data_IF_976293160656
#
_entry.id   IF_976293160656
#
_cell.length_a   1.000
_cell.length_b   1.000
_cell.length_c   1.000
_cell.angle_alpha   90.00
_cell.angle_beta   90.00
_cell.angle_gamma   90.00
#
_symmetry.space_group_name_H-M   'P 1'
#
loop_
_entity.id
_entity.type
_entity.pdbx_description
1 polymer ?
#
# COMPACT_ATOMS: atom_id res chain seq x y z
N UNK A 1 13.82 -10.60 -6.86
CA UNK A 1 12.90 -9.44 -7.11
C UNK A 1 11.78 -9.34 -6.38
N UNK A 2 11.19 -8.03 -6.17
CA UNK A 2 10.38 -8.48 -4.52
C UNK A 2 8.55 -8.81 -5.47
N UNK A 3 8.39 -7.63 -6.50
CA UNK A 3 6.88 -7.82 -6.89
C UNK A 3 7.12 -8.84 -8.28
N UNK A 4 7.74 -7.93 -9.34
CA UNK A 4 7.03 -8.32 -10.58
C UNK A 4 8.50 -9.56 -11.00
N UNK A 5 8.94 -10.31 -9.80
CA UNK A 5 9.47 -11.85 -10.37
C UNK A 5 8.31 -13.07 -10.31
N UNK A 6 7.28 -12.45 -9.94
CA UNK A 6 5.66 -13.51 -9.40
C UNK A 6 4.54 -12.73 -9.78
N UNK A 7 4.26 -13.18 -11.29
CA UNK A 7 3.42 -12.54 -12.03
C UNK A 7 2.36 -14.21 -12.72
N UNK A 8 1.02 -13.75 -12.11
CA UNK A 8 0.25 -14.48 -12.11
C UNK A 8 0.11 -14.61 -13.79
N UNK A 9 -0.21 -16.11 -13.64
CA UNK A 9 0.15 -16.68 -14.72
C UNK A 9 1.36 -17.13 -15.97
N UNK A 10 2.29 -16.02 -16.13
CA UNK A 10 3.39 -16.15 -16.27
C UNK A 10 4.18 -17.02 -15.55
N UNK A 11 4.30 -17.12 -14.39
CA UNK A 11 5.44 -17.83 -13.47
C UNK A 11 4.64 -19.03 -12.73
N UNK A 12 3.52 -18.93 -13.11
CA UNK A 12 2.53 -20.27 -12.62
C UNK A 12 2.50 -19.88 -10.84
N UNK A 13 3.14 -19.15 -10.07
CA UNK A 13 2.42 -18.74 -8.61
C UNK A 13 1.73 -17.44 -8.47
N UNK A 14 1.05 -17.61 -7.71
CA UNK A 14 -0.18 -16.33 -7.43
C UNK A 14 0.55 -15.70 -6.31
N UNK A 15 -0.30 -14.74 -6.29
CA UNK A 15 0.04 -13.55 -5.76
C UNK A 15 0.75 -13.66 -4.57
N UNK A 16 -0.26 -14.19 -3.68
CA UNK A 16 0.65 -14.26 -1.94
C UNK A 16 1.40 -15.93 -1.90
N UNK A 17 1.54 -16.25 -2.83
CA UNK A 17 1.93 -17.69 -2.94
C UNK A 17 2.40 -18.73 -4.15
N UNK A 18 3.13 -19.35 -3.85
CA UNK A 18 3.29 -20.59 -5.28
C UNK A 18 1.98 -21.33 -5.13
N UNK A 19 1.10 -21.75 -4.95
CA UNK A 19 -0.54 -22.60 -4.35
C UNK A 19 -1.13 -21.72 -3.63
N UNK A 20 -1.95 -22.17 -3.74
CA UNK A 20 -3.47 -21.83 -2.42
C UNK A 20 -2.56 -22.77 -0.98
N UNK A 21 -3.14 -21.84 0.07
CA UNK A 21 -2.90 -21.92 1.39
C UNK A 21 -1.61 -22.24 1.65
N UNK A 22 -0.27 -22.16 0.87
CA UNK A 22 0.99 -21.44 0.89
C UNK A 22 1.59 -20.22 0.87
N UNK A 23 1.77 -19.53 1.79
CA UNK A 23 2.14 -17.87 1.48
C UNK A 23 3.73 -17.98 1.01
N UNK A 24 4.03 -17.04 0.67
CA UNK A 24 5.80 -16.50 0.65
C UNK A 24 6.56 -15.95 1.68
N UNK A 25 7.64 -16.55 2.38
CA UNK A 25 8.33 -16.18 3.28
C UNK A 25 8.35 -14.36 3.47
N UNK A 26 8.48 -14.00 1.65
CA UNK A 26 9.17 -12.15 1.74
C UNK A 26 7.56 -11.49 1.74
N UNK A 27 6.48 -11.96 2.11
CA UNK A 27 4.87 -11.28 1.76
C UNK A 27 4.75 -10.49 2.79
N UNK A 28 5.84 -10.31 4.32
CA UNK A 28 5.68 -9.29 5.27
C UNK A 28 6.50 -8.11 4.51
N UNK A 29 7.75 -8.42 3.54
CA UNK A 29 8.49 -7.13 3.49
C UNK A 29 7.79 -6.58 2.03
N UNK A 30 7.06 -7.44 1.14
CA UNK A 30 6.46 -6.96 0.29
C UNK A 30 5.23 -5.79 0.30
N UNK A 31 4.46 -6.46 1.53
CA UNK A 31 3.52 -5.56 2.02
C UNK A 31 4.01 -5.20 2.87
N UNK A 32 5.06 -4.73 3.55
CA UNK A 32 5.60 -3.36 4.34
C UNK A 32 6.32 -1.99 3.42
N UNK A 33 6.59 -2.48 1.76
CA UNK A 33 7.16 -1.84 1.17
C UNK A 33 6.35 -1.45 0.00
N UNK A 34 4.94 -2.29 0.53
CA UNK A 34 3.85 -1.09 -0.51
C UNK A 34 3.64 -0.44 0.03
N UNK A 35 2.87 -0.68 1.88
CA UNK A 35 2.53 0.29 2.40
C UNK A 35 3.64 1.49 2.57
N UNK A 36 4.98 1.74 2.24
CA UNK A 36 5.61 2.69 2.30
C UNK A 36 5.30 3.44 1.20
N UNK A 37 5.62 3.01 0.08
CA UNK A 37 5.80 3.16 -1.56
C UNK A 37 4.10 4.00 -1.18
N UNK A 38 3.27 3.74 -1.00
CA UNK A 38 1.66 4.39 -1.22
C UNK A 38 1.79 5.39 -0.42
N UNK A 39 2.94 5.53 0.92
CA UNK A 39 2.56 7.02 1.46
C UNK A 39 3.82 7.68 0.70
N UNK A 40 4.45 7.19 0.12
CA UNK A 40 5.40 7.97 -1.30
C UNK A 40 4.65 9.25 -2.25
N UNK A 41 3.78 7.94 -3.14
CA UNK A 41 3.54 8.34 -4.27
C UNK A 41 2.86 10.05 -4.21
N UNK A 42 1.41 10.14 -2.98
CA UNK A 42 1.05 10.97 -3.41
C UNK A 42 1.70 12.62 -3.17
N UNK A 43 3.06 12.45 -3.03
CA UNK A 43 3.63 13.45 -2.11
C UNK A 43 5.23 13.49 -3.74
N UNK A 44 5.03 12.52 -4.36
CA UNK A 44 6.46 12.25 -4.87
C UNK A 44 6.30 12.33 -6.46
N UNK A 45 4.83 11.29 -7.00
CA UNK A 45 4.39 11.66 -8.74
C UNK A 45 3.25 12.88 -8.93
N UNK A 46 4.10 13.66 -10.13
CA UNK A 46 3.30 14.07 -10.21
C UNK A 46 1.84 14.28 -11.39
N UNK A 47 0.86 13.73 -11.51
CA UNK A 47 0.06 13.25 -12.24
C UNK A 47 -0.79 14.32 -13.08
N UNK A 48 -0.62 14.32 -14.49
CA UNK A 48 -0.98 15.99 -15.26
C UNK A 48 -1.88 14.99 -16.21
N UNK A 49 -2.50 13.99 -16.18
CA UNK A 49 -3.57 13.34 -17.30
C UNK A 49 -4.96 13.86 -17.15
N UNK A 50 -5.49 14.29 -16.04
CA UNK A 50 -6.82 14.95 -15.66
C UNK A 50 -6.84 16.67 -16.11
N UNK A 51 -7.96 16.67 -16.83
CA UNK A 51 -8.64 18.37 -16.84
C UNK A 51 -8.20 18.97 -15.62
N UNK A 52 -8.67 18.46 -14.76
CA UNK A 52 -8.97 19.11 -13.59
C UNK A 52 -8.05 19.34 -12.76
N UNK A 53 -7.06 18.35 -12.99
CA UNK A 53 -5.95 18.53 -11.77
C UNK A 53 -4.59 18.13 -12.63
N UNK A 54 -3.96 18.62 -11.85
CA UNK A 54 -2.15 18.46 -12.12
C UNK A 54 -1.27 18.69 -10.95
N UNK A 55 0.07 18.14 -11.16
CA UNK A 55 0.84 17.83 -10.01
C UNK A 55 0.96 17.09 -8.95
N UNK A 56 1.51 16.63 -7.93
CA UNK A 56 0.80 16.30 -7.13
C UNK A 56 0.12 15.99 -5.92
N UNK A 57 -0.64 15.02 -5.40
CA UNK A 57 -2.03 14.94 -4.84
C UNK A 57 -1.70 15.49 -3.39
N UNK A 58 -0.30 15.61 -2.88
CA UNK A 58 0.10 16.39 -1.66
C UNK A 58 -0.16 15.75 -0.52
N UNK A 59 -1.05 16.13 0.50
CA UNK A 59 -0.97 15.88 1.57
C UNK A 59 -2.31 15.60 2.29
N UNK A 60 -3.13 16.92 2.19
CA UNK A 60 -4.72 16.65 1.95
C UNK A 60 -5.52 15.31 1.38
N UNK A 61 -5.63 14.22 2.02
CA UNK A 61 -5.41 13.02 1.43
C UNK A 61 -6.55 11.77 2.29
N UNK A 62 -7.58 11.22 2.13
CA UNK A 62 -7.72 10.22 2.67
C UNK A 62 -6.95 8.75 2.22
N UNK A 63 -6.42 7.86 3.04
CA UNK A 63 -6.05 6.79 2.29
C UNK A 63 -7.33 5.47 3.15
N UNK A 64 -8.06 5.19 1.85
CA UNK A 64 -8.67 3.48 2.13
C UNK A 64 -8.05 2.73 1.92
N UNK A 65 -7.14 1.67 3.26
CA UNK A 65 -6.83 0.75 3.14
C UNK A 65 -7.70 -0.47 3.20
N UNK A 66 -7.30 -1.30 2.44
CA UNK A 66 -7.98 -2.91 2.24
C UNK A 66 -7.04 -3.54 2.25
N UNK A 67 -7.90 -4.58 3.48
CA UNK A 67 -7.30 -5.76 4.07
C UNK A 67 -5.78 -5.47 4.65
N UNK A 68 -5.56 -6.80 5.10
CA UNK A 68 -4.01 -6.91 5.73
C UNK A 68 -3.02 -6.58 5.39
N UNK A 69 -2.99 -6.60 3.65
CA UNK A 69 -2.31 -6.30 2.91
C UNK A 69 -1.59 -4.75 2.59
N UNK A 70 -2.26 -4.19 3.63
CA UNK A 70 -2.55 -2.49 3.36
C UNK A 70 -2.41 -1.97 4.82
N UNK A 71 -2.36 -2.75 5.78
CA UNK A 71 -2.78 -2.52 7.46
C UNK A 71 -1.63 -1.70 7.64
N UNK A 72 -0.57 -1.98 7.62
CA UNK A 72 0.54 -1.23 8.48
C UNK A 72 0.87 0.30 7.87
N UNK A 73 -0.03 0.51 6.49
CA UNK A 73 0.03 1.95 6.15
C UNK A 73 -0.21 3.03 7.41
N UNK A 74 -1.63 2.55 8.43
CA UNK A 74 -2.15 3.72 9.56
C UNK A 74 -1.20 3.86 10.17
N UNK A 75 0.25 2.46 10.65
CA UNK A 75 1.09 2.29 11.57
C UNK A 75 2.45 3.59 11.02
N UNK A 76 2.73 3.03 9.68
CA UNK A 76 3.53 4.10 8.76
C UNK A 76 2.99 5.53 9.05
N UNK A 77 2.20 5.92 8.98
CA UNK A 77 1.51 7.15 9.01
C UNK A 77 1.85 7.92 9.99
N UNK A 78 1.18 7.28 11.16
CA UNK A 78 1.11 7.92 12.69
C UNK A 78 2.68 7.90 13.31
N UNK A 79 3.49 6.76 12.74
CA UNK A 79 4.30 6.85 13.61
C UNK A 79 6.17 7.16 13.04
N UNK A 80 5.50 7.42 11.82
CA UNK A 80 7.18 8.10 11.11
C UNK A 80 6.85 9.48 10.28
N UNK A 81 5.53 9.80 9.78
CA UNK A 81 5.13 10.95 8.81
C UNK A 81 4.69 11.93 9.76
N UNK A 82 3.06 11.78 10.65
CA UNK A 82 2.98 12.63 11.30
C UNK A 82 3.85 13.77 12.19
N UNK A 83 5.01 12.72 13.12
CA UNK A 83 5.80 13.18 13.68
C UNK A 83 6.62 14.15 13.02
N UNK A 84 7.00 14.05 11.33
CA UNK A 84 7.77 14.80 10.72
C UNK A 84 7.15 16.56 10.50
N UNK A 85 5.66 16.43 11.01
CA UNK A 85 5.14 17.48 10.41
C UNK A 85 4.09 17.22 8.81
N UNK A 86 4.49 15.83 8.51
CA UNK A 86 4.12 15.37 7.35
C UNK A 86 2.35 14.75 7.36
N UNK A 87 1.51 14.61 6.50
CA UNK A 87 0.22 14.14 6.66
C UNK A 87 -0.34 14.44 7.59
N UNK A 88 -0.69 15.73 8.27
CA UNK A 88 -1.18 16.23 9.38
C UNK A 88 -2.58 16.38 9.41
N UNK A 89 -3.33 16.34 8.22
CA UNK A 89 -4.26 16.53 8.23
C UNK A 89 -4.90 14.76 7.54
N UNK A 90 -3.92 14.27 6.96
CA UNK A 90 -4.40 12.74 6.32
C UNK A 90 -5.68 11.74 7.86
N UNK A 91 -6.30 11.18 6.93
CA UNK A 91 -6.74 10.25 7.61
C UNK A 91 -7.13 8.92 6.53
N UNK A 92 -7.41 8.06 7.54
CA UNK A 92 -7.45 6.74 6.95
C UNK A 92 -8.81 5.73 7.46
N UNK A 93 -9.39 5.56 6.32
CA UNK A 93 -10.20 4.08 6.41
C UNK A 93 -9.71 2.72 6.27
N UNK A 94 -10.49 2.37 6.88
CA UNK A 94 -9.94 0.47 7.35
C UNK A 94 -11.28 -0.14 6.63
N UNK A 95 -10.79 -0.87 5.30
CA UNK A 95 -11.94 -1.80 4.73
C UNK A 95 -11.45 -3.32 5.31
N UNK A 96 -12.69 -3.89 5.50
CA UNK A 96 -12.04 -5.29 5.70
C UNK A 96 -13.23 -6.32 4.69
N UNK A 97 -12.38 -6.61 3.44
CA UNK A 97 -13.42 -7.84 2.63
C UNK A 97 -13.50 -9.31 3.18
N UNK A 98 -12.35 -9.72 4.18
CA UNK A 98 -12.35 -11.44 4.54
C UNK A 98 -11.91 -10.85 5.68
N UNK A 99 -13.05 -11.53 7.07
CA UNK A 99 -12.45 -11.53 8.12
C UNK A 99 -11.38 -12.65 8.61
N UNK A 100 -11.15 -13.47 8.16
CA UNK A 100 -10.26 -14.56 8.07
C UNK A 100 -9.29 -14.53 7.98
N UNK A 101 -8.61 -13.19 7.39
CA UNK A 101 -7.35 -12.72 6.45
C UNK A 101 -6.73 -11.39 7.16
N UNK A 102 -6.53 -10.83 8.48
CA UNK A 102 -6.45 -9.76 9.21
C UNK A 102 -4.91 -9.59 9.65
N UNK A 103 -4.64 -10.48 8.75
CA UNK A 103 -2.86 -10.20 8.98
C UNK A 103 -2.46 -10.38 10.52
#
# INVERSE_FOLDING_TARGET
PLFLEKVWGETASKVYGPVAGVDFKDNQLRFSLLCQAALEAPRVLNLNSSKYFSGPYGEEVVFIVNDWHTVLLPCYLKAVYKPRGLYSTAKVAFCIHNIAYQG
#
